data_IF_852403353209
#
_entry.id   IF_852403353209
#
_cell.length_a   1.000
_cell.length_b   1.000
_cell.length_c   1.000
_cell.angle_alpha   90.00
_cell.angle_beta   90.00
_cell.angle_gamma   90.00
#
_symmetry.space_group_name_H-M   'P 1'
#
loop_
_entity.id
_entity.type
_entity.pdbx_description
1 polymer ?
#
# COMPACT_ATOMS: atom_id res chain seq x y z
N UNK A 1 17.79 -31.48 -45.47
CA UNK A 1 18.88 -30.37 -44.93
C UNK A 1 18.81 -29.29 -44.54
N UNK A 2 19.11 -28.83 -46.65
CA UNK A 2 18.87 -26.98 -46.48
C UNK A 2 18.20 -26.42 -45.54
N UNK A 3 16.46 -27.08 -45.54
CA UNK A 3 15.13 -26.16 -44.23
C UNK A 3 15.63 -26.34 -43.02
N UNK A 4 15.88 -26.92 -42.94
CA UNK A 4 16.54 -27.15 -41.69
C UNK A 4 17.59 -26.28 -40.85
N UNK A 5 18.45 -26.24 -41.54
CA UNK A 5 19.43 -24.88 -41.14
C UNK A 5 19.00 -23.83 -41.60
N UNK A 6 18.40 -23.28 -42.75
CA UNK A 6 17.43 -22.06 -42.47
C UNK A 6 16.58 -21.94 -41.48
N UNK A 7 16.11 -22.40 -40.61
CA UNK A 7 15.20 -22.52 -39.44
C UNK A 7 16.13 -22.17 -38.61
N UNK A 8 17.01 -22.81 -38.14
CA UNK A 8 18.03 -22.70 -36.84
C UNK A 8 19.04 -21.36 -37.10
N UNK A 9 19.27 -20.87 -37.81
CA UNK A 9 19.98 -19.56 -38.73
C UNK A 9 18.79 -18.14 -38.14
N UNK A 10 17.47 -18.40 -38.22
CA UNK A 10 16.55 -17.56 -37.85
C UNK A 10 15.99 -17.19 -36.62
N UNK A 11 16.15 -18.42 -35.98
CA UNK A 11 16.00 -19.02 -34.46
C UNK A 11 17.30 -18.36 -33.84
N UNK A 12 18.46 -18.26 -34.54
CA UNK A 12 20.06 -17.65 -33.87
C UNK A 12 19.64 -16.16 -33.87
N UNK A 13 19.09 -15.92 -34.77
CA UNK A 13 19.04 -14.41 -35.17
C UNK A 13 18.04 -13.83 -34.44
N UNK A 14 16.96 -14.48 -33.96
CA UNK A 14 15.85 -13.73 -33.01
C UNK A 14 16.35 -13.52 -31.58
N UNK A 15 17.09 -14.73 -31.29
CA UNK A 15 17.40 -15.19 -29.84
C UNK A 15 19.12 -13.91 -29.75
N UNK A 16 19.93 -13.53 -30.60
CA UNK A 16 20.50 -12.26 -30.52
C UNK A 16 20.21 -11.30 -30.11
N UNK A 17 18.93 -10.81 -30.88
CA UNK A 17 18.07 -9.60 -30.77
C UNK A 17 17.40 -9.17 -29.16
N UNK A 18 17.01 -11.08 -28.95
CA UNK A 18 16.73 -10.07 -27.65
C UNK A 18 17.57 -10.60 -26.36
N UNK A 19 18.81 -11.20 -26.78
CA UNK A 19 20.06 -10.52 -25.78
C UNK A 19 20.47 -8.65 -25.76
N UNK A 20 20.43 -8.96 -27.18
CA UNK A 20 20.76 -7.20 -27.20
C UNK A 20 19.79 -6.17 -26.32
N UNK A 21 18.57 -6.48 -26.28
CA UNK A 21 17.88 -5.18 -25.48
C UNK A 21 17.99 -5.57 -23.88
N UNK A 22 18.17 -7.07 -23.25
CA UNK A 22 17.99 -7.33 -21.70
C UNK A 22 19.64 -6.31 -21.59
N UNK A 23 20.95 -6.60 -22.51
CA UNK A 23 22.03 -5.93 -21.67
C UNK A 23 22.58 -4.70 -21.41
N UNK A 24 21.38 -3.82 -22.08
CA UNK A 24 21.27 -2.65 -21.35
C UNK A 24 19.93 -2.25 -20.41
N UNK A 25 19.12 -2.72 -20.07
CA UNK A 25 18.46 -2.87 -19.31
C UNK A 25 19.42 -3.63 -18.05
N UNK A 26 19.96 -4.82 -18.24
CA UNK A 26 20.61 -5.43 -17.02
C UNK A 26 21.92 -4.06 -16.42
N UNK A 27 22.70 -3.16 -17.24
CA UNK A 27 23.52 -2.50 -17.24
C UNK A 27 22.82 -0.88 -16.36
N UNK A 28 21.84 -0.87 -16.86
CA UNK A 28 21.05 0.21 -15.91
C UNK A 28 20.88 -0.03 -14.58
N UNK A 29 20.20 -1.73 -14.45
CA UNK A 29 19.97 -2.33 -12.87
C UNK A 29 21.70 -1.91 -12.77
N UNK A 30 22.30 -2.70 -12.74
CA UNK A 30 23.54 -2.91 -12.04
C UNK A 30 23.91 -1.24 -11.41
N UNK A 31 24.09 -0.43 -12.58
CA UNK A 31 24.50 1.34 -12.22
C UNK A 31 23.10 1.53 -10.89
N UNK A 32 22.11 1.17 -10.96
CA UNK A 32 20.97 1.60 -10.14
C UNK A 32 21.54 0.66 -8.75
N UNK A 33 21.97 -0.74 -8.68
CA UNK A 33 22.64 -1.15 -7.71
C UNK A 33 23.38 -0.49 -6.64
N UNK A 34 24.70 -0.41 -7.71
CA UNK A 34 26.06 0.34 -7.19
C UNK A 34 25.74 1.81 -6.73
N UNK A 35 24.89 3.01 -7.73
CA UNK A 35 24.45 4.14 -7.10
C UNK A 35 23.63 4.13 -5.51
N UNK A 36 23.10 3.03 -5.64
CA UNK A 36 21.67 3.55 -4.08
C UNK A 36 22.76 2.94 -3.47
N UNK A 37 23.50 1.84 -3.42
CA UNK A 37 23.93 1.28 -2.08
C UNK A 37 25.40 2.43 -1.66
N UNK A 38 25.96 2.88 -2.81
CA UNK A 38 26.80 3.99 -2.34
C UNK A 38 26.24 5.15 -1.86
N UNK A 39 24.81 5.50 -2.03
CA UNK A 39 23.87 6.83 -1.75
C UNK A 39 23.58 6.49 -0.37
N UNK A 40 22.81 4.98 0.02
CA UNK A 40 22.72 4.55 1.49
C UNK A 40 24.13 4.81 2.46
N UNK A 41 25.07 4.60 2.04
CA UNK A 41 26.50 4.62 2.63
C UNK A 41 27.22 5.59 2.93
N UNK A 42 27.00 6.73 1.96
CA UNK A 42 27.42 8.43 1.98
C UNK A 42 26.82 8.69 3.11
N UNK A 43 28.28 9.20 3.99
CA UNK A 43 27.68 10.85 4.90
C UNK A 43 27.49 11.44 4.31
N UNK A 44 27.24 12.04 3.02
CA UNK A 44 27.48 13.24 2.87
C UNK A 44 26.08 13.53 2.25
N UNK A 45 25.42 14.09 2.42
CA UNK A 45 24.01 14.35 2.17
C UNK A 45 24.07 14.90 0.43
N UNK A 46 25.04 15.97 0.11
CA UNK A 46 24.82 16.40 -1.07
C UNK A 46 25.39 15.75 -2.11
N UNK A 47 26.34 14.15 -1.40
CA UNK A 47 26.92 13.27 -2.37
C UNK A 47 25.38 12.56 -2.93
N UNK A 48 24.66 12.12 -1.48
CA UNK A 48 23.28 11.16 -1.36
C UNK A 48 22.23 12.14 -2.19
N UNK A 49 22.21 13.42 -2.58
CA UNK A 49 21.12 13.71 -3.55
C UNK A 49 21.85 13.48 -5.00
N UNK A 50 22.66 13.77 -5.15
CA UNK A 50 23.59 13.54 -6.70
C UNK A 50 23.21 12.31 -7.14
N UNK A 51 23.82 11.14 -6.26
CA UNK A 51 23.82 9.75 -6.83
C UNK A 51 22.10 9.64 -6.64
N UNK A 52 20.98 9.67 -5.92
CA UNK A 52 19.63 9.53 -6.38
C UNK A 52 19.44 10.43 -7.72
N UNK A 53 19.71 11.51 -7.99
CA UNK A 53 19.61 12.05 -9.28
C UNK A 53 19.70 11.50 -10.12
N UNK A 54 20.90 10.64 -10.22
CA UNK A 54 21.82 9.62 -11.45
C UNK A 54 20.50 8.45 -10.97
N UNK A 55 20.17 7.87 -10.11
CA UNK A 55 19.23 6.82 -9.91
C UNK A 55 17.90 6.78 -10.87
N UNK A 56 17.50 8.37 -10.86
CA UNK A 56 16.49 8.76 -11.21
C UNK A 56 16.46 9.22 -12.36
N UNK A 57 17.94 9.57 -13.47
CA UNK A 57 18.03 8.84 -14.95
C UNK A 57 17.93 8.08 -15.24
N UNK A 58 18.46 6.74 -14.68
CA UNK A 58 19.03 5.38 -14.88
C UNK A 58 17.54 4.73 -15.02
N UNK A 59 16.40 4.89 -13.93
CA UNK A 59 15.19 4.33 -13.93
C UNK A 59 13.89 4.94 -15.39
N UNK A 60 14.29 6.56 -15.23
CA UNK A 60 13.71 7.16 -16.07
C UNK A 60 14.21 5.97 -17.72
N UNK A 61 15.31 5.98 -17.80
CA UNK A 61 15.77 5.64 -19.16
C UNK A 61 14.94 4.36 -19.09
N UNK A 62 15.23 3.41 -18.09
CA UNK A 62 14.58 1.80 -17.81
C UNK A 62 12.79 1.82 -18.43
N UNK A 63 12.10 3.31 -18.31
CA UNK A 63 10.60 3.34 -18.44
C UNK A 63 10.24 3.44 -20.08
N UNK A 64 11.84 4.16 -20.24
CA UNK A 64 11.33 4.77 -21.99
C UNK A 64 11.75 3.20 -22.91
N UNK A 65 12.13 1.99 -22.24
CA UNK A 65 12.58 0.62 -23.35
C UNK A 65 10.79 0.11 -23.30
N UNK A 66 10.34 0.12 -24.21
CA UNK A 66 9.40 -0.49 -24.56
C UNK A 66 8.52 -1.53 -23.71
N UNK A 67 9.87 -2.43 -23.81
CA UNK A 67 9.49 -4.01 -23.16
C UNK A 67 9.96 -3.82 -21.60
N UNK A 68 9.86 -2.90 -21.08
CA UNK A 68 10.72 -2.64 -20.07
C UNK A 68 9.87 -2.74 -18.38
N UNK A 69 8.29 -2.98 -19.07
CA UNK A 69 7.38 -3.47 -18.29
C UNK A 69 7.22 -4.91 -17.44
N UNK A 70 8.12 -5.75 -18.20
CA UNK A 70 8.17 -7.22 -18.00
C UNK A 70 9.48 -7.16 -17.61
N UNK A 71 10.36 -6.21 -17.70
CA UNK A 71 11.71 -6.69 -17.29
C UNK A 71 11.78 -6.81 -16.05
N UNK A 72 12.58 -7.90 -15.16
CA UNK A 72 12.88 -8.16 -14.02
C UNK A 72 13.39 -7.46 -13.19
N UNK A 73 13.05 -6.73 -12.25
CA UNK A 73 14.17 -5.58 -11.16
C UNK A 73 14.00 -5.79 -9.84
N UNK A 74 13.95 -7.09 -9.29
CA UNK A 74 13.62 -7.74 -8.21
C UNK A 74 15.14 -7.71 -7.51
N UNK A 75 16.03 -7.44 -7.94
CA UNK A 75 17.05 -7.42 -7.25
C UNK A 75 17.64 -5.74 -6.52
N UNK A 76 17.04 -4.98 -7.16
CA UNK A 76 17.14 -3.87 -6.83
C UNK A 76 16.46 -3.64 -5.03
N UNK A 77 17.62 -3.19 -4.28
CA UNK A 77 17.33 -3.49 -2.73
C UNK A 77 16.86 -1.81 -2.23
N UNK A 78 17.28 -1.14 -2.48
CA UNK A 78 16.71 0.65 -2.01
C UNK A 78 16.27 1.54 -2.82
N UNK A 79 15.99 0.56 -4.33
CA UNK A 79 14.92 1.16 -5.05
C UNK A 79 13.22 0.67 -5.28
N UNK A 80 12.45 0.29 -4.88
CA UNK A 80 11.30 -0.54 -4.88
C UNK A 80 10.79 0.26 -6.13
N UNK A 81 10.61 -1.18 -6.33
CA UNK A 81 9.57 -1.52 -8.13
C UNK A 81 7.96 -2.44 -7.52
N UNK A 82 6.66 -1.82 -7.59
CA UNK A 82 5.56 -2.05 -7.63
C UNK A 82 5.00 -1.92 -9.43
N UNK A 83 5.21 -3.10 -9.48
CA UNK A 83 4.33 -3.40 -11.36
C UNK A 83 3.09 -4.15 -10.70
N UNK A 84 1.98 -3.15 -11.30
CA UNK A 84 0.56 -4.16 -11.19
C UNK A 84 0.24 -5.38 -12.00
N UNK A 85 -0.88 -6.11 -11.55
CA UNK A 85 -0.98 -7.63 -12.17
C UNK A 85 -1.07 -7.07 -13.43
N UNK A 86 -2.05 -6.65 -13.66
CA UNK A 86 -2.53 -6.16 -15.45
C UNK A 86 -1.16 -5.33 -16.21
N UNK A 87 -0.10 -4.69 -15.92
CA UNK A 87 1.09 -4.77 -16.64
C UNK A 87 1.04 -2.85 -16.65
N UNK A 88 0.17 -2.71 -16.72
CA UNK A 88 -0.67 -1.03 -17.15
C UNK A 88 -0.05 -0.12 -16.28
N UNK A 89 0.32 -0.29 -14.81
CA UNK A 89 1.33 0.43 -13.83
C UNK A 89 1.96 0.32 -13.47
N UNK A 90 2.86 0.85 -13.41
CA UNK A 90 4.27 0.89 -12.60
C UNK A 90 4.60 1.61 -11.83
N UNK A 91 5.31 1.97 -10.52
CA UNK A 91 6.08 2.81 -9.64
C UNK A 91 7.25 2.08 -9.15
N UNK A 92 7.84 3.22 -9.29
CA UNK A 92 9.72 3.15 -8.75
C UNK A 92 9.32 4.14 -7.30
N UNK A 93 9.61 4.03 -6.14
CA UNK A 93 9.98 4.61 -5.58
C UNK A 93 11.30 4.30 -4.57
N UNK A 94 11.97 5.48 -4.10
CA UNK A 94 13.14 5.15 -2.95
C UNK A 94 13.40 6.73 -2.22
N UNK A 95 14.63 6.36 -0.91
CA UNK A 95 14.35 6.82 0.13
C UNK A 95 15.62 7.43 0.46
N UNK A 96 15.96 9.04 0.32
CA UNK A 96 17.19 9.02 0.54
C UNK A 96 17.58 9.47 2.24
N UNK A 97 18.16 8.86 3.02
CA UNK A 97 18.14 8.99 4.52
C UNK A 97 19.26 10.04 4.73
N UNK A 98 19.34 11.29 5.26
CA UNK A 98 19.82 12.16 5.46
C UNK A 98 20.34 12.61 7.03
N UNK A 99 21.61 12.83 6.96
CA UNK A 99 22.31 12.37 7.86
C UNK A 99 21.63 13.34 9.44
N UNK A 100 20.60 14.01 9.28
CA UNK A 100 19.97 14.75 10.40
C UNK A 100 18.95 13.64 10.83
N UNK A 101 18.79 12.83 10.02
CA UNK A 101 17.69 11.65 10.38
C UNK A 101 16.25 11.85 9.31
N UNK A 102 16.47 12.99 8.66
CA UNK A 102 15.27 13.11 8.11
C UNK A 102 15.17 12.23 6.64
N UNK A 103 14.28 12.51 5.94
CA UNK A 103 14.52 11.54 4.60
C UNK A 103 13.95 12.57 3.60
N UNK A 104 13.98 12.32 2.26
CA UNK A 104 13.73 12.92 0.97
C UNK A 104 13.49 11.27 0.38
N UNK A 105 12.15 11.89 -0.89
CA UNK A 105 11.53 10.90 -1.33
C UNK A 105 11.28 11.19 -2.64
N UNK A 106 11.86 10.02 -3.13
CA UNK A 106 12.00 9.87 -4.99
C UNK A 106 10.74 8.76 -5.55
N UNK A 107 10.62 9.47 -6.43
CA UNK A 107 9.48 8.29 -7.34
C UNK A 107 9.07 8.77 -8.68
N UNK A 108 9.27 7.58 -9.53
CA UNK A 108 8.71 7.63 -11.11
C UNK A 108 7.58 6.55 -10.92
N UNK A 109 6.57 6.75 -11.90
CA UNK A 109 5.75 6.14 -12.38
C UNK A 109 5.96 5.96 -13.88
N UNK A 110 5.61 4.62 -14.41
CA UNK A 110 4.91 4.34 -15.51
C UNK A 110 3.64 3.48 -15.97
N UNK A 111 2.86 4.44 -17.04
CA UNK A 111 1.40 4.08 -16.98
C UNK A 111 1.08 4.09 -18.33
N UNK A 112 0.38 3.27 -18.50
CA UNK A 112 -0.33 2.29 -20.35
C UNK A 112 -1.09 3.81 -20.56
N UNK A 113 -0.77 4.29 -21.74
CA UNK A 113 -1.87 5.35 -22.60
C UNK A 113 -2.40 4.53 -23.60
N UNK A 114 -3.87 4.57 -23.36
CA UNK A 114 -4.51 3.79 -24.54
C UNK A 114 -5.30 4.09 -25.35
N UNK A 115 -4.95 5.64 -25.83
CA UNK A 115 -5.12 5.95 -27.20
C UNK A 115 -3.66 5.86 -27.98
N UNK A 116 -2.35 5.85 -27.10
CA UNK A 116 -1.29 5.80 -28.33
C UNK A 116 -0.94 4.31 -28.17
N UNK A 117 -1.04 3.83 -27.32
CA UNK A 117 -0.86 2.21 -27.27
C UNK A 117 0.77 2.12 -26.43
N UNK A 118 1.32 3.22 -25.74
CA UNK A 118 2.25 3.43 -25.63
C UNK A 118 2.53 3.57 -23.99
N UNK A 119 3.83 3.72 -23.22
CA UNK A 119 3.78 3.24 -22.02
C UNK A 119 4.12 5.44 -21.94
N UNK A 120 3.75 6.05 -20.88
CA UNK A 120 3.95 7.32 -20.18
C UNK A 120 4.53 7.57 -19.07
N UNK A 121 5.88 7.91 -19.00
CA UNK A 121 6.86 7.91 -17.47
C UNK A 121 6.82 9.47 -16.84
N UNK A 122 6.46 9.36 -15.87
CA UNK A 122 6.88 11.10 -14.88
C UNK A 122 7.40 10.89 -13.99
N UNK A 123 8.03 11.73 -13.32
CA UNK A 123 9.10 12.08 -12.09
C UNK A 123 7.95 12.51 -11.06
N UNK A 124 8.07 12.20 -9.49
CA UNK A 124 7.41 12.74 -8.87
C UNK A 124 7.64 13.63 -8.26
N UNK A 125 6.79 14.71 -7.69
CA UNK A 125 7.69 15.89 -6.49
C UNK A 125 6.75 15.71 -5.27
N UNK A 126 7.80 15.15 -4.70
CA UNK A 126 7.29 15.12 -2.84
C UNK A 126 6.98 16.23 -2.47
N UNK A 127 5.92 16.90 -2.03
CA UNK A 127 5.46 17.80 -1.13
C UNK A 127 4.68 17.63 0.05
N UNK A 128 4.73 15.93 0.21
CA UNK A 128 3.96 15.81 1.49
C UNK A 128 4.34 16.89 2.69
N UNK A 129 5.16 17.54 2.95
CA UNK A 129 5.61 18.15 4.39
C UNK A 129 4.53 19.98 4.43
N UNK A 130 4.67 20.13 2.68
CA UNK A 130 3.26 21.12 2.12
C UNK A 130 2.24 20.86 2.08
N UNK A 131 1.56 19.80 2.65
CA UNK A 131 0.37 19.30 2.18
C UNK A 131 -0.32 19.41 3.58
N UNK A 132 -0.96 20.77 3.79
CA UNK A 132 -1.85 20.85 5.03
C UNK A 132 -3.19 19.85 4.81
N UNK A 133 -3.44 18.69 4.98
CA UNK A 133 -5.08 17.62 5.13
C UNK A 133 -4.88 16.82 3.86
N UNK A 134 -3.51 16.42 3.77
CA UNK A 134 -3.21 15.56 2.75
C UNK A 134 -4.05 14.61 2.52
N UNK A 135 -4.55 13.49 3.48
CA UNK A 135 -5.71 12.63 3.61
C UNK A 135 -6.96 12.95 2.31
N UNK A 136 -7.25 14.31 2.48
CA UNK A 136 -8.75 14.55 1.92
C UNK A 136 -8.64 15.02 0.29
N UNK A 137 -7.35 15.09 -0.44
CA UNK A 137 -6.80 15.75 -1.33
C UNK A 137 -6.52 14.88 -2.43
N UNK A 138 -7.33 15.00 -3.64
CA UNK A 138 -6.85 14.26 -4.76
C UNK A 138 -5.50 15.15 -5.07
N UNK A 139 -4.24 14.68 -5.17
CA UNK A 139 -2.79 15.11 -5.89
C UNK A 139 -2.66 14.77 -7.20
N UNK A 140 -1.80 15.73 -7.93
CA UNK A 140 -0.73 15.20 -9.23
C UNK A 140 0.34 14.72 -8.75
N UNK A 141 1.10 14.06 -9.75
CA UNK A 141 2.42 13.86 -10.20
C UNK A 141 3.60 15.38 -9.39
N UNK A 142 3.03 16.49 -9.56
CA UNK A 142 3.78 17.72 -8.70
C UNK A 142 3.56 17.94 -7.65
N UNK A 143 2.60 17.35 -7.29
CA UNK A 143 2.01 17.52 -5.77
C UNK A 143 2.00 16.04 -4.92
N UNK A 144 2.92 15.25 -5.05
CA UNK A 144 2.92 13.89 -4.63
C UNK A 144 2.97 13.96 -2.82
N UNK A 145 2.36 12.91 -2.25
CA UNK A 145 2.61 13.01 -0.93
C UNK A 145 4.06 12.48 -0.51
N UNK A 146 4.66 11.95 -1.17
CA UNK A 146 6.30 10.96 -0.63
C UNK A 146 6.14 10.13 0.24
N UNK A 147 6.44 8.82 -0.46
CA UNK A 147 6.36 7.47 0.00
C UNK A 147 7.54 6.70 -0.26
N UNK A 148 8.02 5.89 0.41
CA UNK A 148 8.60 4.60 -0.04
C UNK A 148 7.12 3.37 -0.08
N UNK A 149 6.57 2.86 -1.28
CA UNK A 149 5.29 2.37 -1.32
C UNK A 149 6.50 0.46 -1.81
N UNK A 150 5.70 -0.26 -0.94
CA UNK A 150 6.09 -1.93 -0.66
C UNK A 150 5.31 -2.93 -1.42
N UNK A 151 4.23 -2.56 -1.23
CA UNK A 151 2.68 -3.50 -1.65
C UNK A 151 1.97 -2.70 -2.57
N UNK A 152 1.85 -3.11 -3.72
CA UNK A 152 0.72 -2.69 -4.45
C UNK A 152 -0.89 -3.72 -4.40
N UNK A 153 -1.89 -3.23 -4.23
CA UNK A 153 -3.22 -4.13 -4.73
C UNK A 153 -4.09 -3.53 -5.96
N UNK A 154 -4.74 -3.94 -6.77
CA UNK A 154 -6.02 -4.19 -7.52
C UNK A 154 -7.26 -4.30 -6.90
N UNK A 155 -7.63 -3.13 -7.20
CA UNK A 155 -9.24 -3.18 -7.06
C UNK A 155 -10.18 -2.75 -8.04
N UNK A 156 -11.23 -2.64 -8.40
CA UNK A 156 -11.87 -2.17 -9.48
C UNK A 156 -13.33 -1.76 -9.00
N UNK A 157 -14.18 -1.04 -9.67
CA UNK A 157 -15.80 -0.30 -9.59
C UNK A 157 -16.05 -0.42 -10.96
N UNK A 158 -16.68 -1.28 -11.56
CA UNK A 158 -17.31 -1.20 -12.23
C UNK A 158 -16.03 -1.66 -13.31
N UNK A 159 -15.95 -0.39 -14.77
CA UNK A 159 -15.08 -0.61 -15.13
C UNK A 159 -13.29 -0.01 -14.76
N UNK A 160 -14.03 0.73 -13.69
CA UNK A 160 -12.75 1.99 -12.98
C UNK A 160 -11.97 1.41 -12.35
N UNK A 161 -10.45 0.65 -12.43
CA UNK A 161 -9.15 0.18 -11.72
C UNK A 161 -8.75 1.25 -10.80
N UNK A 162 -8.49 0.70 -9.82
CA UNK A 162 -7.78 1.35 -8.77
C UNK A 162 -6.77 0.40 -8.32
N UNK A 163 -5.20 1.35 -8.01
CA UNK A 163 -4.50 0.72 -7.23
C UNK A 163 -3.84 1.21 -5.68
N UNK A 164 -4.33 0.38 -4.96
CA UNK A 164 -3.96 0.71 -3.62
C UNK A 164 -2.57 0.89 -3.66
N UNK A 165 -2.19 1.55 -3.03
CA UNK A 165 -0.61 1.17 -2.31
C UNK A 165 -0.25 1.38 -0.93
N UNK A 166 0.50 0.11 -0.03
CA UNK A 166 0.67 0.46 1.03
C UNK A 166 2.48 1.23 0.74
N UNK A 167 2.52 1.96 2.15
CA UNK A 167 4.10 2.45 1.85
C UNK A 167 4.34 2.96 3.53
N UNK A 168 5.42 3.40 3.41
CA UNK A 168 6.17 4.41 4.67
C UNK A 168 5.96 5.50 4.31
N UNK A 169 6.34 6.72 4.98
CA UNK A 169 7.06 8.29 5.38
C UNK A 169 7.27 8.05 6.77
N UNK A 170 8.80 8.60 6.75
CA UNK A 170 9.28 9.31 7.84
C UNK A 170 8.91 10.94 8.05
N UNK A 171 8.28 11.51 9.32
CA UNK A 171 7.84 12.32 8.95
C UNK A 171 8.72 13.79 9.89
N UNK A 172 9.16 12.89 10.73
CA UNK A 172 10.20 14.36 11.17
C UNK A 172 11.58 12.75 12.33
N UNK A 173 12.30 13.34 13.04
CA UNK A 173 12.65 12.54 13.89
C UNK A 173 12.29 11.72 15.16
N UNK A 174 10.87 12.04 15.26
CA UNK A 174 10.10 11.24 16.53
C UNK A 174 8.88 10.98 16.28
N UNK A 175 8.30 10.62 14.66
CA UNK A 175 7.25 10.93 14.11
C UNK A 175 7.74 10.31 12.51
N UNK A 176 7.24 9.00 12.68
CA UNK A 176 6.64 8.11 11.37
C UNK A 176 4.77 7.94 10.54
N UNK A 177 5.30 7.40 9.72
CA UNK A 177 3.73 7.15 9.16
C UNK A 177 3.70 5.65 8.14
N UNK A 178 2.62 4.73 8.59
CA UNK A 178 2.12 3.95 7.71
C UNK A 178 0.69 4.84 6.46
N UNK A 179 0.78 4.35 5.30
CA UNK A 179 0.14 5.21 4.16
C UNK A 179 -0.52 4.16 3.18
N UNK A 180 -1.78 4.01 3.37
CA UNK A 180 -2.63 3.71 2.27
C UNK A 180 -2.90 4.67 1.40
N UNK A 181 -2.41 4.48 -0.15
CA UNK A 181 -2.39 5.56 -0.95
C UNK A 181 -3.33 4.99 -2.40
N UNK A 182 -4.38 5.59 -2.85
CA UNK A 182 -4.91 5.47 -4.01
C UNK A 182 -4.39 5.83 -5.30
N UNK A 183 -4.45 5.15 -5.97
CA UNK A 183 -3.50 6.05 -7.48
C UNK A 183 -4.51 5.62 -8.54
N UNK A 184 -5.10 6.25 -9.84
CA UNK A 184 -5.52 5.77 -10.47
C UNK A 184 -5.24 5.98 -11.54
N UNK A 185 -5.33 5.43 -12.84
CA UNK A 185 -4.63 6.07 -14.49
C UNK A 185 -5.82 6.41 -15.10
N UNK A 186 -5.69 6.98 -15.85
CA UNK A 186 -6.69 7.94 -16.78
C UNK A 186 -6.48 7.38 -18.45
N UNK A 187 -7.23 7.27 -18.85
CA UNK A 187 -6.51 7.25 -20.38
C UNK A 187 -5.95 7.63 -21.60
N UNK A 188 -5.29 8.02 -20.81
CA UNK A 188 -3.98 9.04 -21.59
C UNK A 188 -3.06 9.03 -20.92
N UNK A 189 -2.84 8.09 -19.53
CA UNK A 189 -1.91 7.37 -18.75
C UNK A 189 -1.76 8.24 -17.99
N UNK A 190 -2.39 9.47 -17.53
CA UNK A 190 -2.30 10.58 -16.80
C UNK A 190 -2.43 10.10 -15.18
N UNK A 191 -1.86 10.29 -14.51
CA UNK A 191 -1.83 9.84 -12.65
C UNK A 191 -2.60 10.65 -12.03
N UNK A 192 -3.47 10.40 -10.93
CA UNK A 192 -3.80 10.78 -9.66
C UNK A 192 -3.78 9.77 -8.52
N UNK A 193 -3.29 10.72 -7.74
CA UNK A 193 -3.38 10.15 -6.34
C UNK A 193 -4.38 10.45 -5.71
N UNK A 194 -4.95 9.47 -4.64
CA UNK A 194 -6.03 9.77 -3.64
C UNK A 194 -7.56 9.55 -4.44
N UNK A 195 -7.92 8.70 -3.64
CA UNK A 195 -9.58 8.76 -4.03
C UNK A 195 -10.41 8.17 -3.16
N UNK A 196 -11.83 8.57 -3.65
CA UNK A 196 -12.58 7.99 -2.00
C UNK A 196 -13.67 7.03 -2.29
N UNK A 197 -12.13 5.79 -1.67
CA UNK A 197 -13.03 4.73 -1.54
C UNK A 197 -12.59 3.60 -0.28
N UNK A 198 -12.67 4.53 0.58
CA UNK A 198 -12.81 4.06 2.09
C UNK A 198 -14.38 4.62 2.59
N UNK A 199 -14.99 3.22 3.11
CA UNK A 199 -15.60 3.12 4.32
C UNK A 199 -14.92 2.80 5.97
N UNK A 200 -14.59 4.03 6.42
CA UNK A 200 -14.02 4.14 7.88
C UNK A 200 -14.66 5.03 8.68
N UNK A 201 -16.15 4.97 8.29
CA UNK A 201 -17.32 6.12 8.98
C UNK A 201 -17.02 5.35 10.96
N UNK A 202 -16.48 4.64 11.35
CA UNK A 202 -16.35 4.20 12.41
C UNK A 202 -15.02 3.56 13.03
N UNK A 203 -13.94 4.38 12.30
CA UNK A 203 -12.09 4.44 12.52
C UNK A 203 -11.94 5.05 13.23
N UNK A 204 -11.98 5.34 14.69
CA UNK A 204 -11.91 6.14 15.89
C UNK A 204 -10.77 7.46 15.14
N UNK A 205 -9.43 6.85 14.93
CA UNK A 205 -8.09 7.43 14.56
C UNK A 205 -8.38 8.24 13.45
N UNK A 206 -9.01 7.93 13.07
CA UNK A 206 -9.25 8.96 11.74
C UNK A 206 -10.92 9.96 11.79
N UNK A 207 -11.57 9.43 13.40
CA UNK A 207 -12.66 10.94 13.50
C UNK A 207 -14.11 10.19 13.10
N UNK A 208 -15.28 10.27 14.31
CA UNK A 208 -16.28 9.45 13.99
C UNK A 208 -16.97 10.29 12.83
N UNK A 209 -17.33 9.65 11.43
CA UNK A 209 -18.40 9.84 10.59
C UNK A 209 -17.24 10.45 9.64
N UNK A 210 -16.05 10.00 9.26
CA UNK A 210 -15.42 10.79 7.98
C UNK A 210 -15.74 9.74 7.22
N UNK A 211 -15.93 10.50 6.77
CA UNK A 211 -16.04 10.18 4.73
C UNK A 211 -15.49 10.59 3.25
N UNK A 212 -14.72 11.66 4.05
CA UNK A 212 -13.83 12.41 2.85
C UNK A 212 -12.53 11.92 2.85
N UNK A 213 -11.95 10.60 3.28
CA UNK A 213 -10.62 10.29 2.83
C UNK A 213 -10.00 9.97 1.72
N UNK A 214 -9.25 10.04 1.26
CA UNK A 214 -8.99 9.81 -0.58
C UNK A 214 -7.38 8.54 -0.69
N UNK A 215 -6.76 9.14 1.11
CA UNK A 215 -5.74 8.06 1.33
C UNK A 215 -5.97 8.48 2.95
N UNK A 216 -5.32 6.98 3.64
CA UNK A 216 -5.13 6.95 5.23
C UNK A 216 -3.43 7.44 5.71
N UNK A 217 -3.48 8.07 6.86
CA UNK A 217 -2.11 8.58 6.93
C UNK A 217 -2.33 7.91 8.16
N UNK A 218 -1.63 6.80 8.71
CA UNK A 218 -1.47 6.83 10.11
C UNK A 218 -0.11 6.98 10.51
N UNK A 219 0.04 7.89 11.64
CA UNK A 219 1.23 8.43 11.86
C UNK A 219 1.39 7.95 13.45
N UNK A 220 2.96 7.82 13.95
CA UNK A 220 3.14 6.97 15.09
C UNK A 220 4.73 7.46 15.09
N UNK A 221 5.01 6.64 16.57
CA UNK A 221 6.06 6.99 17.47
C UNK A 221 7.23 6.07 16.23
N UNK A 222 8.44 7.07 16.27
CA UNK A 222 9.61 6.42 15.52
C UNK A 222 9.92 5.53 16.08
N UNK A 223 9.76 5.22 17.47
CA UNK A 223 10.13 4.11 18.61
C UNK A 223 8.71 3.01 19.01
N UNK A 224 8.21 3.10 18.02
CA UNK A 224 7.37 1.92 17.65
C UNK A 224 7.43 1.64 16.03
N UNK A 225 6.68 0.30 16.01
CA UNK A 225 7.14 -0.21 14.78
C UNK A 225 5.50 -1.00 14.36
N UNK A 226 4.44 -0.30 13.15
CA UNK A 226 3.18 -0.48 13.07
C UNK A 226 2.90 -1.52 11.98
N UNK A 227 2.31 -2.48 12.06
CA UNK A 227 1.98 -3.71 10.91
C UNK A 227 1.23 -3.00 10.01
N UNK A 228 1.27 -3.17 8.66
CA UNK A 228 0.32 -2.77 8.05
C UNK A 228 0.61 -3.71 6.44
N UNK A 229 -0.29 -4.37 6.08
CA UNK A 229 0.04 -5.55 4.87
C UNK A 229 -0.86 -5.47 4.26
N UNK A 230 -1.27 -6.61 3.38
CA UNK A 230 -2.26 -7.15 2.61
C UNK A 230 -2.08 -8.87 2.42
N UNK A 231 -2.72 -9.48 3.48
CA UNK A 231 -3.00 -11.14 3.83
C UNK A 231 -3.96 -11.70 3.64
N UNK A 232 -4.24 -12.77 3.37
CA UNK A 232 -5.02 -13.70 3.62
C UNK A 232 -5.37 -13.81 5.16
N UNK A 233 -7.04 -13.66 4.85
CA UNK A 233 -7.11 -13.87 7.05
C UNK A 233 -8.60 -13.90 6.48
N UNK A 234 -9.31 -14.62 7.81
CA UNK A 234 -10.68 -14.63 8.40
C UNK A 234 -11.01 -14.00 9.59
N UNK A 235 -12.40 -13.43 8.97
CA UNK A 235 -13.05 -12.27 9.54
C UNK A 235 -14.34 -12.98 10.16
N UNK A 236 -14.74 -12.36 11.52
CA UNK A 236 -15.64 -13.16 12.41
C UNK A 236 -16.84 -11.82 12.69
N UNK A 237 -18.16 -11.99 11.46
CA UNK A 237 -18.41 -10.92 11.70
C UNK A 237 -20.08 -10.92 12.27
N UNK A 238 -20.32 -10.40 13.44
CA UNK A 238 -21.67 -10.45 13.67
C UNK A 238 -23.20 -10.09 12.77
N UNK A 239 -23.84 -10.94 12.20
CA UNK A 239 -24.45 -10.89 11.71
C UNK A 239 -25.66 -10.24 12.57
N UNK A 240 -25.95 -8.83 12.18
CA UNK A 240 -27.33 -7.90 12.66
C UNK A 240 -28.55 -8.64 12.36
N UNK A 241 -29.17 -10.16 13.43
CA UNK A 241 -30.79 -10.49 13.38
C UNK A 241 -31.49 -9.39 13.08
N UNK A 242 -32.16 -9.35 11.60
CA UNK A 242 -33.21 -8.40 12.02
C UNK A 242 -33.94 -8.68 12.43
N UNK A 243 -34.40 -8.43 13.65
CA UNK A 243 -35.76 -8.64 14.79
C UNK A 243 -36.79 -7.87 14.12
N UNK A 244 -37.61 -9.04 13.53
CA UNK A 244 -38.90 -8.28 13.23
C UNK A 244 -39.47 -8.17 14.60
N UNK A 245 -39.39 -6.45 14.69
CA UNK A 245 -40.69 -6.14 15.87
C UNK A 245 -41.72 -6.32 15.43
N UNK A 246 -42.65 -7.42 15.93
CA UNK A 246 -44.10 -7.50 16.11
C UNK A 246 -44.58 -6.82 16.83
N UNK A 247 -44.67 -5.78 16.96
CA UNK A 247 -45.94 -5.27 17.97
C UNK A 247 -47.37 -5.44 17.74
N UNK A 248 -47.02 -7.15 17.92
CA UNK A 248 -48.80 -7.04 18.95
C UNK A 248 -49.15 -6.68 20.24
N UNK A 249 -49.89 -5.16 19.94
CA UNK A 249 -50.49 -4.92 21.08
C UNK A 249 -51.72 -6.20 21.67
N UNK A 250 -51.24 -6.52 22.69
CA UNK A 250 -52.36 -7.33 23.01
C UNK A 250 -52.47 -6.67 24.77
N UNK A 251 -53.68 -6.22 24.67
CA UNK A 251 -54.37 -5.32 26.10
C UNK A 251 -54.58 -7.09 27.33
N UNK A 252 -54.22 -7.39 28.27
CA UNK A 252 -54.76 -7.64 29.54
C UNK A 252 -54.04 -7.41 30.63
N UNK A 253 -54.77 -6.95 31.84
CA UNK A 253 -54.31 -7.08 33.45
C UNK A 253 -54.57 -8.25 33.52
N UNK A 254 -53.66 -9.19 34.24
CA UNK A 254 -53.89 -9.59 35.64
C UNK A 254 -52.22 -9.76 36.17
N UNK A 255 -52.63 -9.81 37.84
CA UNK A 255 -51.57 -9.56 38.80
C UNK A 255 -51.27 -11.26 39.08
N UNK A 256 -49.73 -10.76 39.32
CA UNK A 256 -48.96 -12.49 39.94
C UNK A 256 -47.93 -11.87 40.04
N UNK A 257 -46.86 -12.19 40.86
CA UNK A 257 -45.72 -11.81 41.49
C UNK A 257 -44.78 -13.30 40.70
N UNK A 258 -43.06 -13.06 40.91
CA UNK A 258 -42.39 -14.17 41.01
C UNK A 258 -42.03 -15.02 38.92
N UNK A 259 -41.17 -14.37 38.87
CA UNK A 259 -39.91 -15.64 38.04
C UNK A 259 -38.81 -14.68 38.02
N UNK A 260 -37.72 -14.52 38.46
CA UNK A 260 -36.14 -13.87 37.79
C UNK A 260 -36.05 -14.87 36.49
N UNK A 261 -36.65 -14.77 35.45
CA UNK A 261 -35.79 -14.85 33.94
C UNK A 261 -35.07 -14.42 33.77
N UNK A 262 -33.45 -15.10 34.40
CA UNK A 262 -31.96 -14.22 33.54
C UNK A 262 -32.37 -14.10 32.08
N UNK A 263 -31.77 -13.07 31.95
CA UNK A 263 -31.61 -12.69 30.09
C UNK A 263 -30.97 -13.45 29.26
N UNK A 264 -31.82 -14.37 28.57
CA UNK A 264 -31.77 -15.58 27.73
C UNK A 264 -30.51 -14.75 26.77
N UNK A 265 -29.38 -15.48 26.84
CA UNK A 265 -28.34 -14.57 25.72
C UNK A 265 -28.59 -14.73 24.44
N UNK A 266 -29.38 -13.93 23.88
CA UNK A 266 -29.73 -14.17 22.45
C UNK A 266 -28.10 -14.29 21.36
N UNK A 267 -28.50 -15.83 20.91
CA UNK A 267 -27.29 -16.29 20.13
C UNK A 267 -27.29 -15.09 19.22
N UNK A 268 -26.28 -14.94 19.12
CA UNK A 268 -25.54 -13.70 18.02
C UNK A 268 -24.98 -14.41 17.03
N UNK A 269 -26.23 -14.78 15.28
CA UNK A 269 -25.82 -15.26 14.32
C UNK A 269 -24.23 -14.81 14.21
N UNK A 270 -23.09 -15.50 13.51
CA UNK A 270 -21.80 -15.12 13.25
C UNK A 270 -21.74 -15.58 12.24
N UNK A 271 -21.02 -14.64 10.88
CA UNK A 271 -20.73 -15.01 10.12
C UNK A 271 -19.00 -14.95 10.01
N UNK A 272 -18.61 -16.33 9.10
CA UNK A 272 -17.31 -15.92 8.72
C UNK A 272 -17.23 -15.56 7.23
N UNK A 273 -15.80 -14.99 7.28
CA UNK A 273 -15.60 -14.26 5.88
C UNK A 273 -14.32 -14.43 5.68
N UNK A 274 -13.53 -15.01 4.75
CA UNK A 274 -11.77 -15.25 4.35
C UNK A 274 -12.10 -14.75 2.97
N UNK A 275 -11.11 -14.08 2.97
CA UNK A 275 -10.38 -12.78 1.55
C UNK A 275 -9.04 -12.32 1.98
N UNK A 276 -8.38 -11.85 1.03
CA UNK A 276 -7.36 -11.00 0.78
C UNK A 276 -7.66 -9.68 1.54
N UNK A 277 -7.36 -9.18 2.53
CA UNK A 277 -7.41 -8.03 3.45
C UNK A 277 -6.33 -7.06 3.34
N UNK A 278 -6.40 -5.76 3.46
CA UNK A 278 -5.44 -4.47 4.45
C UNK A 278 -5.72 -4.95 5.79
N UNK A 279 -4.24 -5.89 6.31
CA UNK A 279 -4.73 -5.96 7.92
C UNK A 279 -3.34 -5.11 8.55
N UNK A 280 -4.09 -4.34 9.56
CA UNK A 280 -3.28 -3.44 10.45
C UNK A 280 -3.43 -3.48 11.89
N UNK A 281 -2.38 -2.80 12.42
CA UNK A 281 -1.87 -2.71 13.69
C UNK A 281 -3.25 -1.34 14.27
N UNK A 282 -4.02 -1.39 15.52
CA UNK A 282 -4.61 -0.40 16.25
C UNK A 282 -3.57 0.65 16.53
N UNK A 283 -3.43 1.89 15.99
CA UNK A 283 -3.05 2.85 16.51
C UNK A 283 -3.29 3.78 17.82
N UNK A 284 -3.07 4.15 19.42
CA UNK A 284 -3.97 4.76 19.99
C UNK A 284 -2.81 5.31 20.69
N UNK A 285 -3.02 6.66 21.56
CA UNK A 285 -1.76 7.31 22.23
C UNK A 285 -1.57 6.71 23.40
N UNK A 286 -0.19 6.58 24.04
CA UNK A 286 -0.28 6.07 25.29
C UNK A 286 -0.94 6.77 26.54
N UNK A 287 -1.48 7.95 26.63
CA UNK A 287 -2.89 8.41 27.54
C UNK A 287 -3.74 9.85 26.53
N UNK A 288 -4.71 9.67 27.21
CA UNK A 288 -6.15 10.66 26.34
C UNK A 288 -5.46 12.11 26.75
N UNK A 289 -4.55 12.29 27.18
CA UNK A 289 -3.72 13.82 27.19
C UNK A 289 -2.77 13.76 26.15
N UNK A 290 -2.36 12.73 25.30
CA UNK A 290 -1.54 12.60 24.60
C UNK A 290 -2.16 12.64 22.86
N UNK A 291 -3.68 12.62 23.23
CA UNK A 291 -4.53 12.84 21.90
C UNK A 291 -3.59 13.92 20.83
N UNK A 292 -3.61 13.76 19.12
CA UNK A 292 -2.86 14.44 18.53
C UNK A 292 -1.43 14.62 18.45
N UNK A 293 -0.64 14.03 19.77
CA UNK A 293 0.67 14.42 19.63
C UNK A 293 1.32 13.18 19.57
N UNK A 294 1.37 12.61 17.85
CA UNK A 294 1.56 11.46 17.13
C UNK A 294 3.19 10.42 17.60
N UNK A 295 3.87 11.20 17.92
CA UNK A 295 5.08 11.00 19.05
C UNK A 295 4.82 10.00 20.05
N UNK A 296 3.70 9.76 20.36
CA UNK A 296 2.88 9.38 22.00
C UNK A 296 1.92 8.38 21.25
N UNK A 297 1.59 7.82 20.14
CA UNK A 297 1.16 6.55 19.27
C UNK A 297 1.97 5.88 19.45
N UNK A 298 1.04 4.34 19.40
CA UNK A 298 1.95 3.05 19.58
C UNK A 298 0.63 2.09 19.29
N UNK A 299 0.77 1.06 18.33
CA UNK A 299 0.54 -0.48 18.44
C UNK A 299 -0.17 -0.55 19.62
N UNK A 300 -1.92 -0.74 19.31
CA UNK A 300 -2.45 -1.45 20.41
C UNK A 300 -2.16 -2.57 20.29
N UNK A 301 -1.57 -3.35 21.84
CA UNK A 301 -1.24 -5.05 22.48
C UNK A 301 -2.17 -5.82 21.80
N UNK A 302 -2.30 -6.80 21.01
CA UNK A 302 -3.26 -7.46 20.26
C UNK A 302 -4.26 -7.36 19.60
N UNK A 303 -4.26 -5.68 19.27
CA UNK A 303 -5.64 -5.65 18.73
C UNK A 303 -5.22 -5.12 17.49
N UNK A 304 -6.19 -6.24 16.24
CA UNK A 304 -5.36 -5.79 14.69
C UNK A 304 -7.04 -5.74 14.24
N UNK A 305 -6.45 -4.36 12.98
CA UNK A 305 -7.67 -4.18 12.24
C UNK A 305 -7.64 -4.73 10.86
N UNK A 306 -8.69 -4.44 10.27
CA UNK A 306 -8.56 -4.70 8.18
C UNK A 306 -9.05 -3.71 7.75
N UNK A 307 -9.17 -3.86 6.65
CA UNK A 307 -9.51 -2.81 5.49
C UNK A 307 -9.85 -4.32 4.44
N UNK A 308 -11.43 -4.35 4.43
CA UNK A 308 -11.69 -5.53 3.52
C UNK A 308 -12.23 -4.86 2.06
N UNK A 309 -12.11 -5.54 0.96
CA UNK A 309 -12.70 -4.55 -0.09
C UNK A 309 -14.36 -5.24 -0.38
N UNK A 310 -15.10 -4.41 -0.19
CA UNK A 310 -16.60 -4.94 -0.21
C UNK A 310 -17.23 -3.46 -0.75
N UNK A 311 -18.05 -3.98 -2.13
CA UNK A 311 -19.26 -3.29 -2.36
C UNK A 311 -18.24 -2.09 -3.21
N UNK A 312 -17.10 -2.42 -3.62
CA UNK A 312 -16.73 -1.23 -4.63
C UNK A 312 -15.80 -0.04 -3.45
N UNK A 313 -15.43 -0.51 -2.38
CA UNK A 313 -15.07 0.32 -0.95
C UNK A 313 -14.00 -0.68 -0.61
N UNK A 314 -13.03 -0.24 0.58
CA UNK A 314 -12.19 -0.54 1.57
C UNK A 314 -13.18 -0.55 2.95
N UNK A 315 -13.56 -1.39 3.19
CA UNK A 315 -14.80 -1.25 4.43
C UNK A 315 -13.78 -1.65 5.73
N UNK A 316 -13.61 -0.94 6.89
CA UNK A 316 -12.93 -1.19 8.23
C UNK A 316 -13.75 -1.94 9.02
N UNK A 317 -12.62 -2.57 9.69
CA UNK A 317 -13.53 -3.64 10.74
C UNK A 317 -12.45 -3.75 11.79
N UNK A 318 -13.06 -2.85 12.95
CA UNK A 318 -12.32 -3.67 13.84
C UNK A 318 -11.99 -4.86 14.80
N UNK A 319 -10.77 -5.13 15.62
CA UNK A 319 -10.23 -5.92 16.12
C UNK A 319 -10.79 -7.29 15.55
N UNK A 320 -9.99 -7.29 14.86
CA UNK A 320 -10.29 -9.17 14.28
C UNK A 320 -9.69 -10.24 14.48
N UNK A 321 -10.29 -11.53 14.60
CA UNK A 321 -9.51 -11.98 14.93
C UNK A 321 -8.46 -12.73 13.89
N UNK A 322 -7.40 -12.68 13.96
CA UNK A 322 -6.13 -12.70 12.99
C UNK A 322 -5.47 -14.01 13.44
N UNK A 323 -5.81 -14.88 14.83
CA UNK A 323 -4.69 -15.59 14.45
C UNK A 323 -5.36 -16.74 13.67
N UNK A 324 -5.04 -16.40 12.37
CA UNK A 324 -5.04 -18.02 11.49
C UNK A 324 -3.51 -19.04 12.03
N UNK A 325 -3.75 -20.06 12.19
CA UNK A 325 -3.21 -20.98 12.06
C UNK A 325 -1.83 -21.06 10.97
N UNK A 326 -0.64 -21.06 11.32
CA UNK A 326 0.85 -20.66 10.50
C UNK A 326 0.28 -21.85 9.42
N UNK A 327 0.05 -22.11 8.17
CA UNK A 327 -0.01 -22.86 7.67
C UNK A 327 1.63 -23.25 7.58
N UNK A 328 1.78 -24.89 7.68
CA UNK A 328 3.06 -25.73 7.02
C UNK A 328 3.87 -25.03 6.20
N UNK A 329 3.15 -24.32 5.19
CA UNK A 329 3.69 -23.87 3.97
C UNK A 329 4.02 -21.74 4.14
N UNK A 330 4.02 -21.57 5.25
CA UNK A 330 4.07 -20.27 5.70
C UNK A 330 6.21 -20.06 6.04
N UNK A 331 6.51 -21.00 5.85
CA UNK A 331 7.95 -21.37 5.65
C UNK A 331 8.39 -20.92 4.52
N UNK A 332 8.17 -20.84 3.87
CA UNK A 332 8.84 -20.15 2.05
C UNK A 332 9.20 -18.83 2.36
N UNK A 333 10.34 -18.11 2.77
CA UNK A 333 10.94 -17.10 3.16
C UNK A 333 10.63 -15.87 3.41
N UNK A 334 10.30 -15.77 4.91
CA UNK A 334 10.62 -14.36 5.53
C UNK A 334 10.89 -13.31 4.52
N UNK A 335 10.25 -12.09 4.82
CA UNK A 335 11.01 -10.99 3.90
C UNK A 335 11.73 -10.66 3.83
N UNK A 336 12.86 -10.83 3.52
CA UNK A 336 14.12 -9.99 3.71
C UNK A 336 13.61 -8.41 4.19
N UNK A 337 13.30 -8.27 5.58
CA UNK A 337 13.56 -6.97 6.51
C UNK A 337 14.89 -5.85 5.65
N UNK A 338 14.52 -5.57 4.69
CA UNK A 338 15.67 -4.57 4.65
C UNK A 338 15.82 -3.54 5.62
N UNK A 339 16.84 -3.05 6.64
CA UNK A 339 16.87 -2.73 7.19
C UNK A 339 17.13 -0.90 7.15
N UNK A 340 16.44 -0.29 6.20
CA UNK A 340 16.03 1.14 5.44
C UNK A 340 14.59 1.45 6.49
N UNK A 341 14.01 0.74 7.03
CA UNK A 341 12.92 1.14 7.84
C UNK A 341 13.68 1.12 9.78
N UNK A 342 13.91 1.93 10.39
CA UNK A 342 14.41 1.92 11.42
C UNK A 342 13.65 0.98 12.56
N UNK A 343 14.04 -0.19 12.93
CA UNK A 343 13.49 -0.95 14.16
C UNK A 343 13.05 -0.20 14.90
#
# INVERSE_FOLDING_TARGET
MKKYILLSIIALIFTKAYSQDNSILDAYKDSIINYSTAMVNSNNDKIKIELSDKISGLVFQITEQEKSINYDLSELKFVKVLTSKDKKFRVFTWVIPFTDRTYGYRGITQSYNQYKKEFVSYKLTDKGDKLGFAQNKSLSIKKWYGAYYYKIIETKRGSKKFYTLLGWRGISRTVQSKIIEVVTVKSKGNITFGYNIFDIRNYEYFGKGNRSSKRLIFKFSTQGNMYLNYDYQTIVIASKSKSKSSYKKKKSYKSGFNAQSSPDKAKVKTKSLKDNMIVLDRLVPTSPQMKDFYEFYYPESNIIDALLWQKSKWKYYPDIDARNKTNSNDNAKKPIEYNLVPK
#
